data_IF_881971330853
#
_entry.id   IF_881971330853
#
_cell.length_a   1.000
_cell.length_b   1.000
_cell.length_c   1.000
_cell.angle_alpha   90.00
_cell.angle_beta   90.00
_cell.angle_gamma   90.00
#
_symmetry.space_group_name_H-M   'P 1'
#
loop_
_entity.id
_entity.type
_entity.pdbx_description
1 polymer ?
#
# COMPACT_ATOMS: atom_id res chain seq x y z
N UNK A 1 1.57 15.26 10.05
CA UNK A 1 2.11 17.13 9.52
C UNK A 1 1.20 16.96 7.87
N UNK A 2 1.03 18.09 7.84
CA UNK A 2 0.72 18.41 5.90
C UNK A 2 1.50 19.17 5.06
N UNK A 3 1.85 18.12 4.25
CA UNK A 3 3.28 18.09 3.12
C UNK A 3 2.37 19.09 1.56
N UNK A 4 2.64 20.05 1.18
CA UNK A 4 2.24 20.17 -0.41
C UNK A 4 3.19 19.89 -1.53
N UNK A 5 2.50 18.95 -2.01
CA UNK A 5 2.86 17.91 -3.36
C UNK A 5 2.18 18.22 -4.24
N UNK A 6 2.51 18.41 -5.47
CA UNK A 6 1.87 18.51 -6.91
C UNK A 6 0.49 19.40 -6.66
N UNK A 7 0.69 20.80 -5.78
CA UNK A 7 0.10 21.44 -5.78
C UNK A 7 -1.80 21.26 -4.48
N UNK A 8 -0.99 20.04 -4.02
CA UNK A 8 -2.17 19.78 -2.98
C UNK A 8 -1.67 19.57 -1.84
N UNK A 9 -2.47 19.48 -0.52
CA UNK A 9 -2.21 19.51 0.42
C UNK A 9 -1.83 17.45 1.16
N UNK A 10 -0.93 16.78 1.27
CA UNK A 10 -1.31 15.72 1.89
C UNK A 10 -0.57 15.48 3.54
N UNK A 11 -1.21 14.66 4.09
CA UNK A 11 -1.32 14.57 5.44
C UNK A 11 -0.27 13.00 5.65
N UNK A 12 0.84 13.26 6.68
CA UNK A 12 1.91 12.54 6.52
C UNK A 12 2.14 12.18 7.95
N UNK A 13 2.23 11.04 8.23
CA UNK A 13 2.36 10.57 9.81
C UNK A 13 3.97 9.91 9.66
N UNK A 14 4.81 10.48 10.39
CA UNK A 14 5.79 9.51 10.73
C UNK A 14 5.98 9.32 12.36
N UNK A 15 6.45 8.54 12.51
CA UNK A 15 6.96 7.29 13.82
C UNK A 15 8.27 6.59 13.37
N UNK A 16 9.15 6.81 14.62
CA UNK A 16 10.20 5.95 14.75
C UNK A 16 11.22 6.53 14.46
N UNK A 17 12.33 5.96 14.15
CA UNK A 17 13.47 6.22 13.72
C UNK A 17 14.42 4.68 12.73
N UNK A 18 15.62 5.26 12.14
CA UNK A 18 16.21 3.64 11.60
C UNK A 18 15.73 3.82 10.22
N UNK A 19 16.75 3.13 9.41
CA UNK A 19 16.84 3.10 8.27
C UNK A 19 16.61 1.30 7.43
N UNK A 20 16.32 0.84 6.58
CA UNK A 20 15.65 1.73 5.64
C UNK A 20 14.40 2.25 6.36
N UNK A 21 13.80 3.41 5.83
CA UNK A 21 12.48 4.09 6.27
C UNK A 21 11.15 3.10 5.48
N UNK A 22 10.46 2.93 5.83
CA UNK A 22 9.47 2.20 5.44
C UNK A 22 7.54 3.33 5.07
N UNK A 23 7.80 3.46 3.92
CA UNK A 23 7.00 4.03 3.50
C UNK A 23 5.26 3.31 3.30
N UNK A 24 4.04 3.98 3.48
CA UNK A 24 2.73 3.00 3.95
C UNK A 24 2.13 3.50 2.82
N UNK A 25 1.42 2.89 1.79
CA UNK A 25 -0.02 3.46 1.25
C UNK A 25 -0.91 2.68 0.96
N UNK A 26 -2.21 3.22 2.23
CA UNK A 26 -3.28 2.53 2.42
C UNK A 26 -4.06 2.02 0.85
N UNK A 27 -5.08 1.22 1.28
CA UNK A 27 -6.25 1.00 0.77
C UNK A 27 -7.58 1.63 -0.09
N UNK A 28 -8.36 1.46 -0.87
CA UNK A 28 -9.45 2.60 -1.50
C UNK A 28 -10.04 1.82 -0.15
N UNK A 29 -10.94 3.23 0.48
CA UNK A 29 -11.43 3.78 1.34
C UNK A 29 -10.48 3.26 3.04
N UNK A 30 -9.22 3.50 2.80
CA UNK A 30 -8.47 3.53 4.03
C UNK A 30 -8.06 4.91 3.74
N UNK A 31 -6.91 4.86 5.23
CA UNK A 31 -5.95 6.32 5.90
C UNK A 31 -4.79 5.64 6.44
N UNK A 32 -4.26 6.79 6.79
CA UNK A 32 -2.91 6.12 7.76
C UNK A 32 -3.04 5.92 9.03
N UNK A 33 -4.42 5.01 9.18
CA UNK A 33 -4.97 4.86 10.49
C UNK A 33 -4.56 3.12 9.74
N UNK A 34 -5.21 2.51 8.74
CA UNK A 34 -5.04 1.27 7.98
C UNK A 34 -3.76 0.26 8.85
N UNK A 35 -2.92 0.96 8.93
CA UNK A 35 -1.26 1.03 9.65
C UNK A 35 -1.25 1.25 11.27
N UNK A 36 -1.93 1.17 11.72
CA UNK A 36 -1.86 1.79 13.22
C UNK A 36 -1.07 0.63 14.03
N UNK A 37 -2.01 -0.88 13.92
CA UNK A 37 -1.19 -1.43 14.69
C UNK A 37 -0.02 -2.19 13.77
N UNK A 38 0.21 -2.33 12.84
CA UNK A 38 1.68 -2.78 12.17
C UNK A 38 2.53 -1.66 12.45
N UNK A 39 2.77 -0.78 12.24
CA UNK A 39 3.71 0.56 12.95
C UNK A 39 3.93 0.35 14.21
N UNK A 40 3.13 0.65 15.40
CA UNK A 40 3.27 0.32 16.81
C UNK A 40 4.21 -0.91 17.04
N UNK A 41 4.31 -1.76 15.96
CA UNK A 41 5.20 -2.90 15.69
C UNK A 41 6.61 -2.72 15.00
N UNK A 42 6.92 -1.35 13.96
CA UNK A 42 7.92 -1.69 12.92
C UNK A 42 8.59 -0.52 14.55
N UNK A 43 7.86 1.02 13.96
CA UNK A 43 8.54 2.14 14.92
C UNK A 43 9.30 2.04 15.68
N UNK A 44 9.58 1.15 16.63
CA UNK A 44 10.70 0.82 17.32
C UNK A 44 12.17 0.50 17.03
N UNK A 45 12.33 0.11 15.86
CA UNK A 45 12.92 -0.20 14.58
C UNK A 45 13.00 0.57 13.27
N UNK A 46 12.27 0.78 12.63
CA UNK A 46 12.58 1.57 11.58
C UNK A 46 11.26 3.37 12.05
N UNK A 47 12.05 4.17 10.67
CA UNK A 47 11.48 5.06 10.44
C UNK A 47 10.29 5.08 9.71
N UNK A 48 9.11 5.32 10.20
CA UNK A 48 7.66 4.87 9.64
C UNK A 48 7.07 5.58 8.85
N UNK A 49 6.51 6.07 7.57
CA UNK A 49 6.15 7.09 6.99
C UNK A 49 4.92 6.54 6.37
N UNK A 50 3.53 6.96 6.82
CA UNK A 50 1.82 6.87 6.34
C UNK A 50 1.95 7.84 5.17
N UNK A 51 1.10 8.03 4.41
CA UNK A 51 0.34 8.71 3.41
C UNK A 51 -0.48 8.77 3.26
N UNK A 52 -1.80 9.84 3.84
CA UNK A 52 -3.44 9.32 3.43
C UNK A 52 -3.33 10.29 2.21
N UNK A 53 -3.59 9.27 0.96
CA UNK A 53 -3.48 9.45 -0.14
C UNK A 53 -5.09 10.35 -0.84
N UNK A 54 -4.85 11.26 -2.14
CA UNK A 54 -5.68 12.20 -2.33
C UNK A 54 -7.05 11.79 -2.53
N UNK A 55 -8.10 12.75 -1.53
CA UNK A 55 -9.06 12.36 -1.09
C UNK A 55 -9.64 11.31 -0.31
N UNK A 56 -8.68 10.90 0.95
CA UNK A 56 -8.65 10.09 1.61
C UNK A 56 -8.10 10.67 2.94
N UNK A 57 -8.41 10.59 4.18
CA UNK A 57 -7.93 10.51 5.51
C UNK A 57 -8.35 12.22 5.77
N UNK A 58 -7.41 12.70 6.40
CA UNK A 58 -6.50 14.23 6.22
C UNK A 58 -6.44 14.92 5.10
N UNK A 59 -5.94 14.35 4.18
CA UNK A 59 -4.99 14.27 2.71
C UNK A 59 -6.15 15.35 1.93
N UNK A 60 -5.93 16.37 0.89
CA UNK A 60 -6.82 17.52 0.18
C UNK A 60 -7.72 16.41 -1.05
N UNK A 61 -8.94 17.14 -1.14
CA UNK A 61 -9.57 16.12 -1.70
C UNK A 61 -9.82 16.90 -3.37
N UNK A 62 -8.91 16.96 -4.09
CA UNK A 62 -9.59 17.74 -5.70
C UNK A 62 -10.70 17.00 -6.22
N UNK A 63 -11.06 17.96 -6.99
CA UNK A 63 -12.53 17.52 -7.88
C UNK A 63 -11.98 15.73 -9.02
N UNK A 64 -10.66 15.70 -8.91
CA UNK A 64 -10.29 15.35 -10.16
C UNK A 64 -8.75 15.17 -9.85
N UNK A 65 -8.42 14.00 -10.89
CA UNK A 65 -6.76 13.63 -10.69
C UNK A 65 -6.36 12.40 -9.67
N UNK A 66 -7.19 11.32 -10.13
CA UNK A 66 -7.36 10.08 -9.67
C UNK A 66 -6.45 8.79 -10.02
N UNK A 67 -6.07 9.32 -11.53
CA UNK A 67 -5.36 8.40 -12.26
C UNK A 67 -3.96 7.94 -11.25
N UNK A 68 -3.59 6.52 -11.51
CA UNK A 68 -2.48 5.81 -10.50
C UNK A 68 -1.49 6.57 -10.70
N UNK A 69 -1.44 7.46 -12.02
CA UNK A 69 0.05 8.09 -11.98
C UNK A 69 0.31 9.55 -11.44
N UNK A 70 -1.48 9.97 -11.07
CA UNK A 70 -1.68 10.93 -10.04
C UNK A 70 -1.07 10.53 -8.49
N UNK A 71 -1.52 9.68 -8.26
CA UNK A 71 -1.55 9.10 -6.92
C UNK A 71 0.42 8.48 -6.38
N UNK A 72 0.93 8.08 -7.75
CA UNK A 72 2.07 7.79 -7.78
C UNK A 72 3.14 8.82 -7.52
N UNK A 73 2.70 9.79 -8.50
CA UNK A 73 3.58 11.12 -8.34
C UNK A 73 3.56 11.71 -6.99
N UNK A 74 2.31 12.00 -6.26
CA UNK A 74 1.94 12.62 -4.72
C UNK A 74 3.24 11.39 -3.74
N UNK A 75 3.20 10.36 -3.69
CA UNK A 75 3.96 9.65 -2.57
C UNK A 75 5.13 9.69 -3.38
N UNK A 76 5.79 9.63 -4.31
CA UNK A 76 7.06 10.12 -5.04
C UNK A 76 7.52 11.64 -4.03
N UNK A 77 7.10 12.64 -4.33
CA UNK A 77 7.21 14.11 -4.19
C UNK A 77 7.01 13.99 -2.73
N UNK A 78 5.91 12.97 -1.73
CA UNK A 78 6.63 12.99 -0.44
C UNK A 78 7.49 12.42 -0.23
N UNK A 79 8.14 11.37 -0.66
CA UNK A 79 9.32 10.89 -0.43
C UNK A 79 10.45 11.46 -0.56
N UNK A 80 10.52 12.27 -1.82
CA UNK A 80 11.56 13.59 -2.31
C UNK A 80 11.83 14.65 -1.14
N UNK A 81 10.42 15.33 -0.51
CA UNK A 81 10.40 16.49 0.19
C UNK A 81 10.88 15.72 1.16
N UNK A 82 11.06 14.49 1.77
CA UNK A 82 11.19 14.14 3.16
C UNK A 82 12.59 13.56 3.01
N UNK A 83 13.59 13.64 2.22
CA UNK A 83 14.74 13.51 1.92
C UNK A 83 15.34 11.96 2.04
N UNK A 84 14.27 10.49 1.73
CA UNK A 84 14.72 9.49 2.11
C UNK A 84 15.90 8.75 1.05
N UNK A 85 16.83 8.83 1.74
CA UNK A 85 18.29 7.83 0.91
C UNK A 85 17.69 6.34 0.70
N UNK A 86 17.48 6.19 1.29
CA UNK A 86 16.52 4.70 1.55
C UNK A 86 15.47 4.10 2.43
N UNK A 87 14.58 3.58 1.22
CA UNK A 87 12.68 3.23 1.90
C UNK A 87 12.77 2.05 1.18
N UNK A 88 11.51 1.75 1.64
CA UNK A 88 10.79 0.54 1.30
C UNK A 88 9.68 0.73 1.09
N UNK A 89 8.70 0.67 0.02
CA UNK A 89 7.49 0.76 -0.34
C UNK A 89 6.96 -0.41 0.22
N UNK A 90 5.71 0.25 1.16
CA UNK A 90 4.57 -1.01 1.74
C UNK A 90 3.24 -0.66 1.48
N UNK A 91 2.53 -1.28 0.04
CA UNK A 91 1.22 -0.84 -0.40
C UNK A 91 0.59 -1.72 -0.41
N UNK A 92 -1.01 -1.31 0.59
CA UNK A 92 -2.18 -2.40 0.76
C UNK A 92 -3.15 -2.04 -0.80
N UNK A 93 -3.81 -3.13 -1.55
CA UNK A 93 -4.98 -3.17 -2.52
C UNK A 93 -4.63 -2.15 -3.48
N UNK A 94 -5.32 -1.02 -3.63
CA UNK A 94 -4.77 0.14 -4.57
C UNK A 94 -3.79 0.31 -4.35
N UNK A 95 -3.31 1.12 -2.77
CA UNK A 95 -2.27 1.76 -2.50
C UNK A 95 -0.67 0.60 -3.05
N UNK A 96 -0.92 -0.57 -2.72
CA UNK A 96 -0.13 -1.65 -3.89
C UNK A 96 0.35 -1.39 -5.02
N UNK A 97 -1.18 -1.08 -6.03
CA UNK A 97 -0.70 -0.86 -7.31
C UNK A 97 -0.10 0.23 -7.29
N UNK A 98 -0.48 1.08 -6.81
CA UNK A 98 0.20 2.55 -6.88
C UNK A 98 1.68 2.07 -6.75
N UNK A 99 1.37 1.20 -5.36
CA UNK A 99 3.29 1.38 -5.41
C UNK A 99 4.26 0.55 -6.28
N UNK A 100 3.40 -0.34 -6.98
CA UNK A 100 3.92 -1.04 -8.10
C UNK A 100 4.36 -0.24 -8.87
N UNK A 101 3.65 0.98 -9.53
CA UNK A 101 3.68 2.10 -10.85
C UNK A 101 5.20 2.39 -10.30
N UNK A 102 4.79 3.11 -8.86
CA UNK A 102 6.03 3.65 -8.51
C UNK A 102 7.59 2.74 -8.53
N UNK A 103 7.41 1.60 -8.24
CA UNK A 103 8.94 0.76 -8.09
C UNK A 103 9.29 0.49 -9.78
N UNK A 104 8.37 0.71 -10.46
CA UNK A 104 8.35 0.32 -11.94
C UNK A 104 9.29 1.41 -12.55
N UNK A 105 9.48 2.67 -11.92
CA UNK A 105 10.05 3.75 -12.30
C UNK A 105 11.31 4.03 -11.60
N UNK A 106 11.34 2.82 -10.93
CA UNK A 106 13.36 2.64 -10.31
C UNK A 106 13.51 4.16 -9.32
N UNK A 107 12.89 4.52 -8.74
CA UNK A 107 13.06 5.97 -7.60
C UNK A 107 14.51 5.89 -7.47
N UNK A 108 15.34 6.94 -7.24
CA UNK A 108 16.02 6.54 -6.46
C UNK A 108 16.10 6.60 -4.57
N UNK A 109 16.84 5.61 -4.22
CA UNK A 109 16.76 5.19 -2.54
C UNK A 109 15.34 4.31 -2.02
N UNK A 110 14.99 3.77 -3.26
CA UNK A 110 13.99 2.59 -3.28
C UNK A 110 14.48 1.16 -3.30
N UNK A 111 14.79 0.58 -1.89
CA UNK A 111 15.53 -0.78 -2.11
C UNK A 111 14.63 -1.83 -1.42
N UNK A 112 13.59 -1.74 -1.54
CA UNK A 112 12.19 -2.78 -1.46
C UNK A 112 11.34 -2.46 -2.01
N UNK A 113 9.82 -3.70 -2.17
CA UNK A 113 8.49 -3.10 -2.05
C UNK A 113 7.70 -4.40 -1.78
N UNK A 114 7.44 -4.25 -0.98
CA UNK A 114 6.41 -5.20 -0.32
C UNK A 114 4.69 -4.65 -0.26
N UNK A 115 4.25 -5.74 -0.76
CA UNK A 115 3.03 -5.88 -1.69
C UNK A 115 1.70 -6.27 -0.58
N UNK A 116 0.97 -5.78 -0.01
CA UNK A 116 0.67 -6.30 1.25
C UNK A 116 -1.15 -6.27 0.47
N UNK A 117 -1.89 -7.68 0.43
CA UNK A 117 -2.67 -7.90 -0.73
C UNK A 117 -3.12 -6.90 -1.70
N UNK A 118 -2.49 -6.62 -2.55
CA UNK A 118 -2.14 -6.07 -3.62
C UNK A 118 -3.32 -5.84 -4.80
N UNK A 119 -3.76 -4.81 -5.07
CA UNK A 119 -4.37 -5.19 -6.57
C UNK A 119 -3.81 -5.62 -7.88
N UNK A 120 -3.80 -6.31 -8.61
CA UNK A 120 -3.01 -7.28 -9.67
C UNK A 120 -2.76 -5.64 -10.28
N UNK A 121 -1.77 -5.95 -11.62
CA UNK A 121 -1.28 -4.42 -12.66
C UNK A 121 -2.37 -4.51 -13.66
N UNK A 122 -2.79 -5.65 -14.21
CA UNK A 122 -4.00 -5.78 -15.12
C UNK A 122 -5.61 -4.80 -15.10
N UNK A 123 -6.13 -4.57 -15.72
CA UNK A 123 -7.26 -4.13 -15.21
C UNK A 123 -8.43 -4.73 -14.22
N UNK A 124 -9.38 -4.59 -13.57
CA UNK A 124 -9.97 -4.91 -12.49
C UNK A 124 -10.85 -6.10 -13.56
N UNK A 125 -10.85 -7.53 -13.41
CA UNK A 125 -11.56 -8.00 -13.84
C UNK A 125 -13.22 -8.46 -13.68
N UNK A 126 -13.98 -7.13 -12.91
CA UNK A 126 -15.04 -6.78 -13.00
C UNK A 126 -16.50 -6.68 -13.76
N UNK A 127 -17.53 -7.25 -13.95
CA UNK A 127 -18.39 -6.39 -15.06
C UNK A 127 -18.66 -4.85 -14.64
N UNK A 128 -19.09 -4.19 -15.34
CA UNK A 128 -19.24 -2.55 -15.80
C UNK A 128 -20.57 -2.32 -13.99
N UNK A 129 -21.27 -2.92 -14.24
CA UNK A 129 -22.20 -2.89 -13.30
C UNK A 129 -22.22 -3.26 -12.10
N UNK A 130 -21.33 -4.02 -11.41
CA UNK A 130 -20.47 -4.45 -10.27
C UNK A 130 -19.55 -3.43 -9.78
N UNK A 131 -18.69 -2.79 -10.92
CA UNK A 131 -18.18 -1.57 -10.56
C UNK A 131 -18.53 -0.07 -10.16
N UNK A 132 -19.81 -0.30 -10.80
CA UNK A 132 -20.98 0.90 -10.45
C UNK A 132 -21.40 0.71 -8.90
N UNK A 133 -21.61 -0.50 -8.93
CA UNK A 133 -22.06 -0.97 -7.27
C UNK A 133 -21.37 -0.57 -6.38
N UNK A 134 -20.15 -0.90 -6.77
CA UNK A 134 -18.72 -0.61 -5.84
C UNK A 134 -18.85 1.16 -5.34
N UNK A 135 -18.98 1.73 -6.20
CA UNK A 135 -19.40 3.47 -5.73
C UNK A 135 -20.08 3.73 -4.92
N UNK A 136 -20.56 2.93 -4.41
CA UNK A 136 -21.90 2.53 -3.39
C UNK A 136 -21.43 2.13 -1.90
N UNK A 137 -20.62 1.19 -1.97
CA UNK A 137 -19.65 0.88 -1.16
C UNK A 137 -19.51 1.03 0.39
N UNK A 138 -19.28 2.77 0.00
CA UNK A 138 -18.83 3.54 0.96
C UNK A 138 -19.79 5.11 1.34
N UNK A 139 -21.03 4.28 0.95
CA UNK A 139 -22.30 5.75 1.06
C UNK A 139 -22.73 5.55 2.63
N UNK A 140 -22.70 4.48 3.19
CA UNK A 140 -23.59 4.65 4.99
C UNK A 140 -22.52 3.78 5.50
N UNK A 141 -22.52 3.50 6.86
CA UNK A 141 -22.21 2.76 7.84
C UNK A 141 -22.71 1.23 7.30
N UNK A 142 -23.75 1.27 7.14
CA UNK A 142 -24.46 -0.13 6.65
C UNK A 142 -23.90 -0.96 5.65
N UNK A 143 -23.69 -0.28 4.81
CA UNK A 143 -23.20 -0.57 3.13
C UNK A 143 -22.05 -0.84 3.45
N UNK A 144 -20.80 -0.19 4.57
CA UNK A 144 -19.50 -0.42 4.99
C UNK A 144 -19.43 -1.66 5.75
N UNK A 145 -20.23 -1.82 6.68
CA UNK A 145 -20.42 -3.14 7.97
C UNK A 145 -20.67 -4.28 6.68
N UNK A 146 -21.58 -4.26 5.38
CA UNK A 146 -21.87 -5.07 5.11
C UNK A 146 -20.88 -5.70 3.81
N UNK A 147 -20.06 -4.28 3.08
CA UNK A 147 -18.54 -4.51 2.47
C UNK A 147 -17.79 -5.39 3.50
N UNK A 148 -17.25 -5.28 4.43
CA UNK A 148 -16.21 -5.74 5.11
C UNK A 148 -16.68 -7.02 5.69
N UNK A 149 -18.19 -7.52 5.91
CA UNK A 149 -18.03 -8.78 6.48
C UNK A 149 -18.39 -9.67 5.74
N UNK A 150 -18.87 -8.69 4.09
CA UNK A 150 -19.09 -9.80 2.91
C UNK A 150 -18.06 -10.44 1.89
N UNK A 151 -16.69 -9.27 1.72
CA UNK A 151 -15.61 -9.47 1.00
C UNK A 151 -14.28 -8.96 1.50
N UNK A 152 -14.34 -7.70 2.13
CA UNK A 152 -13.19 -7.44 2.43
C UNK A 152 -12.31 -7.96 4.27
N UNK A 153 -13.13 -8.64 5.23
CA UNK A 153 -12.50 -8.65 6.04
C UNK A 153 -13.73 -10.28 6.22
N UNK A 154 -14.24 -11.44 5.55
CA UNK A 154 -15.02 -12.28 5.87
C UNK A 154 -15.38 -13.05 7.56
N UNK A 155 -14.02 -12.83 8.00
CA UNK A 155 -13.71 -13.07 9.32
C UNK A 155 -13.72 -12.60 10.45
N UNK A 156 -14.83 -11.12 9.94
CA UNK A 156 -14.64 -10.35 10.78
C UNK A 156 -13.46 -9.39 11.49
N UNK A 157 -13.66 -8.27 11.97
CA UNK A 157 -12.70 -7.30 12.59
C UNK A 157 -12.77 -6.99 13.99
N UNK A 158 -12.13 -6.57 14.97
CA UNK A 158 -12.05 -5.95 15.95
C UNK A 158 -13.00 -5.15 15.81
N UNK A 159 -14.05 -4.86 16.90
CA UNK A 159 -15.04 -3.62 17.17
C UNK A 159 -14.62 -2.11 16.54
N UNK A 160 -12.99 -1.73 17.18
CA UNK A 160 -12.56 -0.81 17.24
C UNK A 160 -12.11 -0.76 15.72
N UNK A 161 -11.53 -1.65 15.07
CA UNK A 161 -10.98 -2.01 14.12
C UNK A 161 -11.83 -1.51 12.60
N UNK A 162 -13.14 -2.27 12.99
CA UNK A 162 -14.30 -1.72 12.13
C UNK A 162 -14.77 -0.60 12.20
N UNK A 163 -14.93 0.08 13.35
CA UNK A 163 -15.31 1.74 13.78
C UNK A 163 -14.31 2.59 13.02
N UNK A 164 -13.26 2.27 12.81
CA UNK A 164 -12.10 3.03 12.22
C UNK A 164 -12.18 2.95 10.57
N UNK A 165 -12.60 1.59 10.23
CA UNK A 165 -12.77 0.95 8.68
C UNK A 165 -13.93 2.06 8.32
N UNK A 166 -14.77 2.30 9.13
CA UNK A 166 -16.21 3.01 8.77
C UNK A 166 -16.04 4.35 9.11
N UNK A 167 -15.42 5.00 9.97
CA UNK A 167 -14.74 6.32 9.72
C UNK A 167 -14.47 6.44 8.68
N UNK A 168 -13.13 6.56 7.93
CA UNK A 168 -12.41 6.40 7.00
C UNK A 168 -12.84 6.01 5.89
N UNK A 169 -13.51 5.08 5.56
CA UNK A 169 -14.70 4.62 4.15
C UNK A 169 -15.62 6.04 4.29
N UNK A 170 -16.22 6.76 5.21
CA UNK A 170 -17.06 7.36 5.41
C UNK A 170 -16.69 8.97 4.44
N UNK A 171 -15.55 9.07 5.44
CA UNK A 171 -14.67 10.13 5.24
C UNK A 171 -14.26 10.48 3.92
N UNK A 172 -13.95 9.17 2.81
CA UNK A 172 -13.66 9.42 1.47
C UNK A 172 -14.13 10.77 0.70
N UNK A 173 -13.87 11.33 0.09
CA UNK A 173 -14.28 11.87 -0.99
C UNK A 173 -14.87 11.12 -2.30
N UNK A 174 -16.35 11.70 -2.62
CA UNK A 174 -17.13 11.50 -3.63
C UNK A 174 -16.12 10.88 -4.76
N UNK A 175 -15.53 12.02 -5.11
CA UNK A 175 -14.39 11.75 -6.40
C UNK A 175 -13.28 10.70 -6.46
N UNK A 176 -12.91 10.56 -5.17
CA UNK A 176 -12.37 9.08 -4.54
C UNK A 176 -12.77 8.14 -4.87
N UNK A 177 -13.73 7.85 -4.29
CA UNK A 177 -14.85 6.90 -3.90
C UNK A 177 -15.17 6.05 -5.20
N UNK A 178 -15.68 7.23 -5.98
CA UNK A 178 -15.78 6.78 -8.08
C UNK A 178 -14.70 6.51 -8.59
N UNK A 179 -13.82 7.25 -8.62
CA UNK A 179 -12.97 6.83 -9.33
C UNK A 179 -11.87 5.72 -9.49
N UNK A 180 -11.81 4.80 -8.32
CA UNK A 180 -11.02 3.74 -8.03
C UNK A 180 -12.00 2.74 -8.56
N UNK A 181 -13.16 2.48 -8.58
CA UNK A 181 -14.00 0.78 -9.39
C UNK A 181 -14.47 1.46 -10.72
N UNK A 182 -14.01 2.97 -11.26
CA UNK A 182 -14.87 3.38 -12.30
C UNK A 182 -13.18 3.44 -13.39
N UNK A 183 -12.38 3.97 -13.20
CA UNK A 183 -10.91 4.47 -13.84
C UNK A 183 -9.56 3.45 -13.30
N UNK A 184 -9.43 4.35 -12.20
CA UNK A 184 -8.21 3.97 -11.62
C UNK A 184 -7.71 2.50 -11.68
N UNK A 185 -8.76 1.63 -11.17
CA UNK A 185 -8.32 0.08 -10.94
C UNK A 185 -8.68 -0.60 -12.60
N UNK A 186 -9.27 0.26 -14.10
CA UNK A 186 -8.69 -0.31 -14.95
C UNK A 186 -7.42 0.13 -16.25
N UNK A 187 -6.60 0.81 -15.10
CA UNK A 187 -5.49 1.23 -15.57
C UNK A 187 -4.49 0.09 -15.77
N UNK A 188 -3.82 -0.21 -16.48
CA UNK A 188 -3.02 -1.37 -17.10
C UNK A 188 -1.89 -1.05 -17.04
N UNK A 189 -0.92 -1.85 -15.78
CA UNK A 189 0.43 -1.32 -15.72
C UNK A 189 1.34 -2.46 -15.90
N UNK A 190 0.38 -3.40 -16.72
CA UNK A 190 1.59 -4.98 -16.53
C UNK A 190 3.03 -4.85 -17.41
N UNK A 191 2.74 -3.89 -18.84
CA UNK A 191 4.06 -3.95 -19.49
C UNK A 191 5.21 -3.51 -18.57
N UNK A 192 5.12 -2.29 -17.86
CA UNK A 192 5.67 -1.85 -16.95
C UNK A 192 6.51 -2.65 -15.68
N UNK A 193 5.91 -3.58 -15.05
CA UNK A 193 6.52 -4.24 -14.13
C UNK A 193 8.15 -5.25 -14.24
N UNK A 194 7.81 -5.65 -15.75
CA UNK A 194 9.22 -5.99 -15.49
C UNK A 194 10.63 -5.22 -15.24
N UNK A 195 10.49 -3.37 -14.89
CA UNK A 195 11.50 -2.60 -14.52
C UNK A 195 11.89 -2.72 -13.22
N UNK A 196 10.86 -3.06 -12.82
CA UNK A 196 11.07 -3.35 -10.88
C UNK A 196 12.09 -4.61 -10.76
N UNK A 197 13.15 -3.30 -10.40
CA UNK A 197 14.81 -4.35 -10.35
C UNK A 197 14.69 -4.57 -8.74
N UNK A 198 14.04 -3.90 -7.54
CA UNK A 198 14.24 -3.86 -6.20
C UNK A 198 13.69 -5.75 -5.58
N UNK A 199 13.99 -6.05 -4.59
CA UNK A 199 13.30 -6.97 -4.00
C UNK A 199 11.80 -7.17 -3.66
N UNK A 200 11.13 -8.08 -3.74
CA UNK A 200 9.75 -7.94 -3.74
C UNK A 200 9.13 -9.18 -2.90
N UNK A 201 8.30 -8.61 -2.37
CA UNK A 201 7.71 -9.69 -1.14
C UNK A 201 6.24 -8.95 -1.43
N UNK A 202 5.38 -10.24 -1.32
CA UNK A 202 3.50 -9.94 -1.62
C UNK A 202 3.38 -10.98 -0.37
N UNK A 203 1.93 -10.22 0.31
CA UNK A 203 0.94 -11.13 0.86
C UNK A 203 0.06 -10.83 0.58
N UNK A 204 -0.66 -12.20 0.98
CA UNK A 204 -2.36 -12.41 0.65
C UNK A 204 -2.82 -13.13 1.58
N UNK A 205 -4.17 -12.25 2.12
CA UNK A 205 -4.80 -13.60 2.65
C UNK A 205 -5.53 -14.91 2.03
N UNK A 206 -5.64 -15.84 2.87
CA UNK A 206 -6.31 -17.16 2.11
C UNK A 206 -7.35 -16.88 1.47
N UNK A 207 -7.98 -16.37 2.09
CA UNK A 207 -9.77 -16.17 2.48
C UNK A 207 -10.14 -14.73 1.45
N UNK A 208 -8.94 -14.21 0.76
CA UNK A 208 -8.99 -12.43 0.03
C UNK A 208 -10.24 -12.64 -0.94
N UNK A 209 -11.24 -12.18 -0.86
CA UNK A 209 -12.17 -12.16 -2.18
C UNK A 209 -12.38 -10.91 -3.00
N UNK A 210 -11.16 -9.69 -2.82
CA UNK A 210 -10.98 -9.06 -3.61
C UNK A 210 -9.78 -9.41 -4.94
N UNK A 211 -8.77 -9.77 -4.12
CA UNK A 211 -7.45 -10.09 -4.88
C UNK A 211 -7.12 -11.53 -4.58
N UNK A 212 -7.77 -12.64 -4.79
CA UNK A 212 -7.47 -13.99 -4.45
C UNK A 212 -5.95 -14.17 -4.61
N UNK A 213 -5.05 -14.87 -3.77
CA UNK A 213 -4.18 -15.72 -3.72
C UNK A 213 -3.76 -16.41 -5.40
N UNK A 214 -4.54 -17.09 -6.04
CA UNK A 214 -4.63 -17.35 -7.51
C UNK A 214 -4.18 -16.43 -8.56
N UNK A 215 -4.95 -15.06 -8.18
CA UNK A 215 -4.84 -13.89 -9.11
C UNK A 215 -3.48 -13.49 -9.16
N UNK A 216 -3.00 -13.10 -7.46
CA UNK A 216 -1.64 -12.71 -7.58
C UNK A 216 -0.59 -13.45 -8.37
N UNK A 217 -0.53 -14.77 -8.37
CA UNK A 217 0.00 -15.79 -8.30
C UNK A 217 0.54 -15.63 -9.92
N UNK A 218 -0.89 -15.56 -10.39
CA UNK A 218 -1.05 -15.12 -12.37
C UNK A 218 -0.61 -14.30 -12.69
N UNK A 219 -0.73 -12.96 -12.04
CA UNK A 219 -0.39 -11.83 -12.54
C UNK A 219 0.63 -11.12 -11.78
N UNK A 220 1.21 -11.46 -11.06
CA UNK A 220 2.64 -10.53 -10.71
C UNK A 220 3.75 -11.64 -10.28
N UNK A 221 3.75 -12.87 -10.39
CA UNK A 221 5.01 -13.43 -10.16
C UNK A 221 5.30 -13.82 -11.29
N UNK A 222 4.93 -14.13 -13.01
CA UNK A 222 5.63 -14.56 -14.17
C UNK A 222 6.20 -12.62 -14.48
N UNK A 223 5.23 -11.76 -13.82
CA UNK A 223 6.55 -10.30 -14.50
C UNK A 223 7.25 -9.69 -13.60
N UNK A 224 7.05 -10.39 -12.43
CA UNK A 224 8.16 -9.92 -11.60
C UNK A 224 8.66 -10.94 -10.57
N UNK A 225 9.80 -11.99 -11.36
CA UNK A 225 10.15 -13.06 -11.09
C UNK A 225 11.23 -13.49 -9.86
N UNK A 226 11.45 -12.08 -9.37
CA UNK A 226 12.58 -12.10 -7.98
C UNK A 226 11.03 -12.23 -6.35
N UNK A 227 10.14 -11.94 -6.92
CA UNK A 227 8.72 -11.44 -6.22
C UNK A 227 8.37 -13.40 -5.20
N UNK A 228 8.76 -12.88 -4.08
CA UNK A 228 8.25 -13.67 -2.98
C UNK A 228 6.65 -13.85 -2.35
N UNK A 229 5.60 -14.71 -2.80
CA UNK A 229 4.54 -14.66 -2.05
C UNK A 229 4.23 -15.41 -0.51
N UNK A 230 3.89 -14.91 -0.20
CA UNK A 230 3.43 -15.24 1.58
C UNK A 230 1.84 -15.26 1.79
N UNK A 231 1.22 -16.30 2.25
CA UNK A 231 -0.25 -16.53 2.24
C UNK A 231 -0.58 -16.40 3.45
N UNK A 232 -1.10 -16.23 4.13
CA UNK A 232 -1.86 -15.62 5.86
C UNK A 232 -2.66 -16.87 5.97
N UNK A 233 -2.95 -17.56 6.54
CA UNK A 233 -4.28 -18.70 6.64
C UNK A 233 -5.14 -17.66 7.42
N UNK A 234 -7.00 -17.78 6.93
CA UNK A 234 -7.31 -17.43 7.34
C UNK A 234 -7.54 -16.07 7.64
N UNK A 235 -7.38 -15.61 6.79
CA UNK A 235 -7.25 -13.81 6.57
C UNK A 235 -7.88 -13.95 5.20
N UNK A 236 -8.38 -12.44 5.16
CA UNK A 236 -9.56 -11.95 4.10
C UNK A 236 -8.32 -10.63 3.64
N UNK A 237 -8.62 -9.64 3.30
CA UNK A 237 -8.47 -8.48 2.21
C UNK A 237 -7.77 -7.31 3.56
N UNK A 238 -8.27 -7.35 4.29
CA UNK A 238 -8.12 -6.33 5.22
C UNK A 238 -6.75 -6.55 6.35
N UNK A 239 -5.66 -7.75 6.10
CA UNK A 239 -4.85 -8.44 6.92
C UNK A 239 -4.10 -7.18 7.57
N UNK A 240 -3.83 -5.88 6.91
CA UNK A 240 -3.25 -5.06 8.11
C UNK A 240 -4.13 -4.78 9.70
N UNK A 241 -5.43 -5.05 9.75
CA UNK A 241 -6.32 -4.85 10.47
C UNK A 241 -6.19 -6.89 11.32
N UNK A 242 -6.50 -7.68 10.45
CA UNK A 242 -6.43 -9.06 10.47
C UNK A 242 -5.49 -9.99 11.38
N UNK A 243 -4.15 -9.26 10.68
CA UNK A 243 -3.27 -10.47 11.03
C UNK A 243 -1.52 -9.08 11.36
N UNK A 244 -1.94 -8.19 12.40
CA UNK A 244 -1.03 -6.64 12.01
C UNK A 244 0.29 -7.29 12.87
N UNK A 245 0.58 -8.72 13.87
CA UNK A 245 1.58 -8.91 13.70
C UNK A 245 2.29 -9.70 13.32
N UNK A 246 1.59 -10.40 12.45
CA UNK A 246 2.23 -11.02 10.63
C UNK A 246 2.58 -10.42 9.97
N UNK A 247 1.79 -9.22 9.56
CA UNK A 247 2.56 -8.50 8.50
C UNK A 247 3.44 -7.53 9.15
N UNK A 248 3.77 -7.32 10.31
CA UNK A 248 4.45 -6.54 11.00
C UNK A 248 5.89 -7.57 11.15
N UNK A 249 5.68 -8.82 11.05
CA UNK A 249 6.99 -9.91 11.26
C UNK A 249 7.53 -9.62 9.86
N UNK A 250 6.61 -9.87 8.75
CA UNK A 250 6.78 -10.54 7.41
C UNK A 250 7.93 -8.91 7.11
N UNK A 251 7.33 -7.86 7.47
CA UNK A 251 7.80 -6.77 6.59
C UNK A 251 9.36 -6.23 7.38
N UNK A 252 9.32 -6.73 8.65
CA UNK A 252 10.29 -6.33 9.56
C UNK A 252 11.57 -7.40 8.95
N UNK A 253 11.13 -8.81 8.69
CA UNK A 253 12.35 -9.35 8.41
C UNK A 253 12.50 -9.20 7.05
N UNK A 254 11.64 -9.08 5.73
CA UNK A 254 12.11 -8.38 4.83
C UNK A 254 13.02 -7.02 4.75
N UNK A 255 12.30 -6.28 5.48
CA UNK A 255 13.60 -4.94 5.26
C UNK A 255 15.14 -5.40 6.30
N UNK A 256 15.38 -6.05 6.90
CA UNK A 256 16.25 -6.73 7.68
C UNK A 256 17.12 -7.83 6.29
N UNK A 257 16.28 -8.34 5.68
CA UNK A 257 17.12 -8.82 4.85
C UNK A 257 18.13 -8.11 3.83
N UNK A 258 16.74 -7.00 3.25
CA UNK A 258 17.57 -5.92 2.15
C UNK A 258 18.72 -5.04 2.97
N UNK A 259 19.22 -4.80 4.66
CA UNK A 259 20.16 -4.63 4.85
C UNK A 259 21.46 -5.17 5.14
N UNK A 260 21.31 -6.84 5.01
CA UNK A 260 22.16 -7.67 5.66
C UNK A 260 22.92 -7.95 3.88
N UNK A 261 22.30 -7.57 2.94
CA UNK A 261 23.21 -8.12 1.56
C UNK A 261 23.47 -7.03 0.80
N UNK A 262 23.88 -5.76 1.64
CA UNK A 262 24.83 -4.88 1.28
C UNK A 262 26.17 -5.02 2.11
N UNK A 263 26.24 -5.66 2.96
CA UNK A 263 27.51 -6.50 3.74
C UNK A 263 27.76 -4.74 4.95
N UNK A 264 28.85 -5.22 5.29
CA UNK A 264 28.88 -3.65 6.38
C UNK A 264 30.00 -2.71 5.11
N UNK A 265 29.87 -1.87 5.36
CA UNK A 265 30.32 -0.73 4.77
C UNK A 265 31.55 -0.05 5.41
N UNK A 266 32.33 -0.84 5.52
CA UNK A 266 33.41 -0.29 6.04
C UNK A 266 34.43 0.76 5.23
N UNK A 267 34.77 1.91 6.27
CA UNK A 267 35.85 2.69 5.79
C UNK A 267 36.90 1.85 4.82
N UNK A 268 36.85 2.77 3.79
CA UNK A 268 37.88 2.24 2.96
C UNK A 268 38.98 2.87 3.56
N UNK A 269 39.94 1.98 4.20
CA UNK A 269 42.06 2.31 5.00
C UNK A 269 42.39 2.77 3.89
N UNK A 270 42.72 4.06 3.72
CA UNK A 270 43.64 4.57 2.80
C UNK A 270 45.29 4.02 3.07
N UNK A 271 46.02 3.33 2.57
CA UNK A 271 47.62 2.71 2.51
C UNK A 271 48.29 4.15 1.92
N UNK A 272 48.29 4.94 3.01
CA UNK A 272 49.74 5.68 3.06
C UNK A 272 51.07 4.64 2.37
N UNK A 273 51.11 5.15 1.48
CA UNK A 273 52.94 5.05 1.06
C UNK A 273 53.39 5.56 0.14
#
# INVERSE_FOLDING_TARGET
MMITANGIGLYVEQRGAGAPALVFLHYWGGSSRTWLHVIDRLAPQFRTITIDQRGWGRSASPESGYALADMANDAQAVIEMLDLERYILVGHSMGGKVSQLIASRNPPGLVGLALIAPSPPSPLNLPLDIRQGMVHAYDSRDSIIATVGQVLAPNGLDPEDLETVIIDSLAGAPAAKEAWPLSASQEDISAVLAHIDVPVMIVSGEHDRVDPPEVLRRELLPRIPQARLHILPNRGHLTPFEAPDDIADLVRSFALSIADDEGPTGPCGHPSC
#
